data_IF_800838742741
#
_entry.id   IF_800838742741
#
_cell.length_a   1.000
_cell.length_b   1.000
_cell.length_c   1.000
_cell.angle_alpha   90.00
_cell.angle_beta   90.00
_cell.angle_gamma   90.00
#
_symmetry.space_group_name_H-M   'P 1'
#
loop_
_entity.id
_entity.type
_entity.pdbx_description
1 polymer ?
#
# COMPACT_ATOMS: atom_id res chain seq x y z
N UNK A 1 -63.46 -9.98 39.64
CA UNK A 1 -63.01 -9.85 38.54
C UNK A 1 -62.11 -8.43 38.27
N UNK A 2 -61.08 -8.60 38.36
CA UNK A 2 -59.86 -7.87 37.79
C UNK A 2 -59.33 -8.03 36.14
N UNK A 3 -59.32 -6.79 35.32
CA UNK A 3 -58.55 -6.78 34.29
C UNK A 3 -57.36 -6.19 34.98
N UNK A 4 -56.25 -6.67 34.75
CA UNK A 4 -54.85 -5.65 34.99
C UNK A 4 -54.22 -5.84 33.29
N UNK A 5 -54.17 -4.41 33.43
CA UNK A 5 -53.36 -3.83 32.42
C UNK A 5 -51.77 -3.79 32.37
N UNK A 6 -51.40 -4.89 31.41
CA UNK A 6 -50.18 -4.61 31.29
C UNK A 6 -49.39 -3.61 30.18
N UNK A 7 -48.43 -3.31 31.43
CA UNK A 7 -47.89 -1.93 30.01
C UNK A 7 -46.58 -2.43 29.85
N UNK A 8 -46.81 -2.78 28.10
CA UNK A 8 -45.62 -2.71 27.22
C UNK A 8 -44.66 -2.12 27.45
N UNK A 9 -43.41 -2.20 28.16
CA UNK A 9 -42.06 -1.52 27.93
C UNK A 9 -41.30 -1.67 26.75
N UNK A 10 -40.94 -0.96 25.89
CA UNK A 10 -40.40 -0.71 24.75
C UNK A 10 -39.09 -1.08 24.97
N UNK A 11 -38.65 -2.33 24.67
CA UNK A 11 -37.21 -2.70 24.20
C UNK A 11 -35.99 -1.71 24.03
N UNK A 12 -35.17 -1.17 24.34
CA UNK A 12 -34.23 -0.11 23.68
C UNK A 12 -33.71 -1.17 22.26
N UNK A 13 -33.95 -0.48 21.11
CA UNK A 13 -33.16 -1.21 19.97
C UNK A 13 -31.84 -1.02 20.47
N UNK A 14 -30.94 -2.13 20.65
CA UNK A 14 -29.31 -2.24 20.37
C UNK A 14 -29.38 -1.68 19.08
N UNK A 15 -28.41 -0.64 18.71
CA UNK A 15 -27.86 -0.47 17.42
C UNK A 15 -26.49 -1.66 17.43
N UNK A 16 -26.25 -2.13 16.30
CA UNK A 16 -25.64 -3.25 15.81
C UNK A 16 -24.34 -2.59 15.36
N UNK A 17 -23.18 -2.97 15.97
CA UNK A 17 -21.68 -2.18 15.06
C UNK A 17 -22.33 -2.67 14.15
N UNK A 18 -22.02 -1.66 13.19
CA UNK A 18 -22.64 -1.32 11.60
C UNK A 18 -21.17 -2.53 11.59
N UNK A 19 -21.48 -3.24 9.90
CA UNK A 19 -20.10 -3.78 9.57
C UNK A 19 -19.11 -2.73 8.36
N UNK A 20 -17.85 -2.90 9.11
CA UNK A 20 -17.12 -1.76 8.57
C UNK A 20 -16.78 -2.34 7.26
N UNK A 21 -17.43 -1.59 6.36
CA UNK A 21 -17.13 -1.71 4.99
C UNK A 21 -15.76 -1.01 4.70
N UNK A 22 -15.16 -1.12 4.10
CA UNK A 22 -13.83 -0.42 3.40
C UNK A 22 -13.89 0.14 2.73
N UNK A 23 -13.42 1.16 3.14
CA UNK A 23 -13.66 2.41 1.88
C UNK A 23 -13.61 2.25 1.01
N UNK A 24 -13.78 2.81 -0.56
CA UNK A 24 -12.90 2.43 -1.80
C UNK A 24 -12.47 4.24 -1.51
N UNK A 25 -11.08 4.17 -2.12
CA UNK A 25 -10.09 4.75 -1.96
C UNK A 25 -10.39 5.81 -3.75
N UNK A 26 -9.65 5.00 -4.49
CA UNK A 26 -9.57 5.25 -5.93
C UNK A 26 -9.81 3.75 -6.57
N UNK A 27 -10.33 3.75 -7.96
CA UNK A 27 -10.81 2.87 -8.87
C UNK A 27 -9.91 3.16 -10.23
N UNK A 28 -8.86 2.09 -10.82
CA UNK A 28 -8.06 2.01 -11.92
C UNK A 28 -8.68 0.75 -12.65
N UNK A 29 -9.48 1.18 -13.77
CA UNK A 29 -10.15 0.39 -14.29
C UNK A 29 -11.15 -0.39 -13.20
N UNK A 30 -10.51 -1.84 -13.20
CA UNK A 30 -11.35 -2.97 -12.44
C UNK A 30 -10.59 -2.74 -11.15
N UNK A 31 -9.24 -2.32 -11.11
CA UNK A 31 -8.39 -1.99 -9.37
C UNK A 31 -9.16 -1.73 -8.92
N UNK A 32 -9.59 -2.03 -7.70
CA UNK A 32 -9.66 -1.53 -6.39
C UNK A 32 -8.71 -0.88 -5.22
N UNK A 33 -8.24 0.26 -4.81
CA UNK A 33 -7.49 0.64 -3.42
C UNK A 33 -8.58 1.15 -2.48
N UNK A 34 -8.80 0.58 -1.88
CA UNK A 34 -9.33 0.61 -0.25
C UNK A 34 -8.33 1.82 0.47
N UNK A 35 -9.38 2.26 1.18
CA UNK A 35 -9.03 3.44 2.47
C UNK A 35 -7.39 2.63 3.77
N UNK A 36 -7.80 1.33 3.51
CA UNK A 36 -6.64 0.46 4.25
C UNK A 36 -5.85 0.05 3.64
N UNK A 37 -6.06 0.19 2.33
CA UNK A 37 -4.46 -0.10 1.63
C UNK A 37 -3.59 1.19 1.41
N UNK A 38 -4.33 2.35 1.36
CA UNK A 38 -3.88 3.40 1.57
C UNK A 38 -3.08 3.86 2.77
N UNK A 39 -4.08 3.41 4.23
CA UNK A 39 -3.25 3.35 5.37
C UNK A 39 -2.30 2.29 5.42
N UNK A 40 -2.36 1.15 5.20
CA UNK A 40 -1.18 0.55 5.13
C UNK A 40 -0.20 0.72 3.87
N UNK A 41 0.06 1.47 3.30
CA UNK A 41 1.29 2.01 2.28
C UNK A 41 2.16 2.98 3.38
N UNK A 42 1.07 4.03 4.15
CA UNK A 42 1.80 4.85 4.73
C UNK A 42 2.45 4.12 6.00
N UNK A 43 1.83 3.19 6.42
CA UNK A 43 2.31 2.32 7.91
C UNK A 43 3.67 1.90 7.21
N UNK A 44 4.06 1.15 6.18
CA UNK A 44 4.82 0.58 5.70
C UNK A 44 6.20 1.62 5.15
N UNK A 45 5.97 2.57 4.89
CA UNK A 45 6.76 3.37 4.13
C UNK A 45 7.32 4.30 5.34
N UNK A 46 6.87 4.21 6.04
CA UNK A 46 6.94 5.27 7.64
C UNK A 46 7.99 4.11 8.72
N UNK A 47 7.74 2.72 8.42
CA UNK A 47 8.67 1.70 9.02
C UNK A 47 9.83 1.62 8.45
N UNK A 48 9.24 2.07 7.17
CA UNK A 48 11.03 1.38 6.36
C UNK A 48 12.24 2.76 6.53
N UNK A 49 11.46 4.17 6.64
CA UNK A 49 12.38 4.89 6.84
C UNK A 49 12.62 5.33 8.44
N UNK A 50 11.98 4.47 9.45
CA UNK A 50 11.60 4.99 10.53
C UNK A 50 11.35 6.55 11.06
N UNK A 51 10.03 6.55 10.71
CA UNK A 51 9.39 8.10 10.84
C UNK A 51 8.14 7.37 11.45
N UNK A 52 7.59 8.42 11.90
CA UNK A 52 6.06 8.70 12.71
C UNK A 52 5.52 8.44 11.23
N UNK A 53 4.16 7.64 11.29
CA UNK A 53 3.34 7.33 10.26
C UNK A 53 2.37 8.50 10.60
N UNK A 54 1.72 9.24 9.16
CA UNK A 54 1.07 10.43 9.43
C UNK A 54 0.47 10.36 8.45
N UNK A 55 -1.44 10.51 8.45
CA UNK A 55 -2.25 10.16 8.36
C UNK A 55 -3.34 11.33 7.70
N UNK A 56 -2.50 12.45 7.22
CA UNK A 56 -3.12 13.93 6.69
C UNK A 56 -3.62 13.78 5.31
N UNK A 57 -4.63 14.12 5.08
CA UNK A 57 -5.27 14.31 3.64
C UNK A 57 -4.38 14.30 2.77
N UNK A 58 -3.19 14.82 2.79
CA UNK A 58 -2.16 14.90 1.56
C UNK A 58 -1.17 13.71 1.78
N UNK A 59 -1.22 12.97 2.80
CA UNK A 59 -0.50 11.81 3.34
C UNK A 59 -1.02 10.51 2.69
N UNK A 60 -2.43 10.36 2.61
CA UNK A 60 -3.08 9.86 2.16
C UNK A 60 -3.25 9.74 0.69
N UNK A 61 -3.52 10.98 0.41
CA UNK A 61 -3.26 11.04 -1.49
C UNK A 61 -2.03 10.99 -2.44
N UNK A 62 -0.73 11.16 -1.14
CA UNK A 62 0.43 10.32 -2.27
C UNK A 62 0.46 9.58 -1.87
N UNK A 63 0.39 8.80 -0.71
CA UNK A 63 0.12 7.27 -0.53
C UNK A 63 -0.38 6.37 -1.63
N UNK A 64 -1.93 6.87 -1.59
CA UNK A 64 -2.55 6.20 -2.96
C UNK A 64 -1.98 6.54 -4.36
N UNK A 65 -1.45 7.76 -4.70
CA UNK A 65 -0.79 7.71 -6.05
C UNK A 65 0.57 6.95 -6.26
N UNK A 66 1.37 6.61 -5.23
CA UNK A 66 2.07 5.18 -4.96
C UNK A 66 1.98 3.80 -5.21
N UNK A 67 0.32 3.43 -4.53
CA UNK A 67 -0.13 2.63 -5.40
C UNK A 67 -0.70 2.41 -6.51
N UNK A 68 -1.21 3.27 -7.04
CA UNK A 68 -1.23 3.23 -8.84
C UNK A 68 -0.38 3.73 -9.62
N UNK A 69 0.72 4.28 -9.41
CA UNK A 69 1.80 3.85 -10.27
C UNK A 69 2.45 2.37 -9.80
N UNK A 70 2.23 2.39 -8.74
CA UNK A 70 3.23 0.57 -8.50
C UNK A 70 2.06 -0.73 -8.91
N UNK A 71 0.77 -0.17 -9.26
CA UNK A 71 0.06 -1.01 -9.82
C UNK A 71 0.40 -1.22 -11.41
N UNK A 72 0.30 0.16 -11.97
CA UNK A 72 0.23 0.01 -13.19
C UNK A 72 1.66 -0.68 -13.78
N UNK A 73 2.76 -0.47 -13.08
CA UNK A 73 3.94 -1.19 -13.00
C UNK A 73 4.25 -2.62 -13.13
N UNK A 74 3.18 -2.76 -11.63
CA UNK A 74 2.80 -4.38 -11.43
C UNK A 74 1.93 -5.27 -12.59
N UNK A 75 1.24 -4.28 -13.31
CA UNK A 75 0.33 -4.83 -14.42
C UNK A 75 1.79 -5.22 -15.81
N UNK A 76 1.98 -4.11 -15.93
CA UNK A 76 3.32 -4.43 -16.83
C UNK A 76 4.20 -5.64 -16.92
N UNK A 77 4.54 -6.01 -15.85
CA UNK A 77 5.65 -6.86 -15.48
C UNK A 77 4.87 -8.55 -15.63
N UNK A 78 3.72 -8.30 -14.89
CA UNK A 78 2.84 -9.58 -14.98
C UNK A 78 2.81 -9.87 -16.91
N UNK A 79 2.26 -8.78 -17.34
CA UNK A 79 2.34 -8.95 -18.94
C UNK A 79 3.37 -9.26 -19.83
N UNK A 80 4.49 -9.42 -19.39
CA UNK A 80 5.57 -9.65 -19.66
C UNK A 80 6.34 -10.70 -18.89
N UNK A 81 5.32 -11.13 -17.89
CA UNK A 81 5.53 -12.50 -17.17
C UNK A 81 7.36 -12.68 -16.24
N UNK A 82 7.75 -11.33 -16.00
CA UNK A 82 8.93 -10.59 -15.29
C UNK A 82 8.37 -11.77 -13.47
N UNK A 83 9.82 -12.37 -13.47
CA UNK A 83 9.50 -13.35 -11.77
C UNK A 83 9.62 -12.41 -10.85
N UNK A 84 8.87 -12.53 -9.73
CA UNK A 84 8.85 -11.65 -8.42
C UNK A 84 10.48 -12.51 -7.94
N UNK A 85 10.69 -11.64 -6.92
CA UNK A 85 11.89 -12.35 -6.38
C UNK A 85 11.18 -13.53 -5.13
N UNK A 86 12.44 -14.29 -5.06
CA UNK A 86 12.25 -15.26 -4.05
C UNK A 86 12.14 -14.90 -2.72
N UNK A 87 11.56 -15.52 -1.82
CA UNK A 87 11.34 -15.25 0.28
C UNK A 87 12.52 -14.92 0.48
N UNK A 88 13.56 -15.65 -0.18
CA UNK A 88 14.91 -15.34 0.41
C UNK A 88 15.62 -14.07 0.50
N UNK A 89 15.51 -13.35 -0.90
CA UNK A 89 15.71 -11.99 -1.15
C UNK A 89 14.94 -11.29 -0.90
N UNK A 90 13.88 -11.43 0.09
CA UNK A 90 12.57 -10.50 0.79
C UNK A 90 13.28 -10.41 2.20
N UNK A 91 14.05 -11.74 2.95
CA UNK A 91 14.16 -11.95 4.11
C UNK A 91 15.99 -10.96 4.13
N UNK A 92 16.40 -11.10 3.01
CA UNK A 92 17.60 -10.18 2.83
C UNK A 92 17.61 -8.54 3.20
N UNK A 93 16.29 -8.16 2.27
CA UNK A 93 16.16 -7.22 2.34
C UNK A 93 15.85 -6.36 3.96
N UNK A 94 14.45 -7.35 4.38
CA UNK A 94 14.27 -6.79 5.56
C UNK A 94 15.49 -6.76 6.77
N UNK A 95 16.07 -8.16 6.92
CA UNK A 95 17.57 -7.89 7.73
C UNK A 95 18.59 -6.69 7.37
N UNK A 96 18.64 -6.42 5.81
CA UNK A 96 19.25 -4.62 5.76
C UNK A 96 18.59 -3.56 6.33
N UNK A 97 16.91 -3.66 6.45
CA UNK A 97 16.38 -2.72 6.89
C UNK A 97 16.69 -2.72 8.63
N UNK A 98 16.86 -3.77 8.98
CA UNK A 98 16.68 -4.38 10.45
C UNK A 98 18.46 -3.84 11.17
N UNK A 99 19.43 -4.05 10.07
CA UNK A 99 20.77 -3.48 10.36
C UNK A 99 20.54 -1.91 10.09
N UNK A 100 19.90 -1.57 9.32
CA UNK A 100 20.42 0.28 9.10
C UNK A 100 20.06 0.68 10.21
N UNK A 101 18.50 0.08 10.60
CA UNK A 101 18.12 0.91 11.78
C UNK A 101 18.58 0.17 12.99
N UNK A 102 19.45 -0.72 12.78
CA UNK A 102 20.59 -1.29 14.32
C UNK A 102 19.04 -1.61 15.20
N UNK A 103 18.14 -2.51 14.36
CA UNK A 103 17.34 -3.30 15.29
C UNK A 103 17.43 -4.93 15.46
N UNK A 104 17.74 -5.10 16.35
CA UNK A 104 17.88 -6.55 17.08
C UNK A 104 16.18 -7.10 16.60
N UNK A 105 15.80 -8.27 17.04
CA UNK A 105 14.60 -9.14 16.87
C UNK A 105 13.55 -8.42 17.90
N UNK A 106 13.24 -8.73 19.01
CA UNK A 106 12.79 -8.07 19.82
C UNK A 106 12.26 -6.36 19.35
N UNK A 107 13.30 -5.69 18.92
CA UNK A 107 13.20 -4.43 18.75
C UNK A 107 12.13 -4.50 17.37
N UNK A 108 12.73 -5.51 16.40
CA UNK A 108 11.52 -5.17 15.07
C UNK A 108 10.73 -5.96 15.60
N UNK A 109 10.31 -6.65 15.96
CA UNK A 109 8.80 -6.85 16.69
C UNK A 109 8.11 -5.71 17.22
N UNK A 110 8.68 -4.89 18.28
CA UNK A 110 8.34 -3.84 18.93
C UNK A 110 8.02 -2.67 17.53
N UNK A 111 8.87 -2.28 16.91
CA UNK A 111 8.15 -1.48 15.51
C UNK A 111 7.35 -2.18 14.90
N UNK A 112 7.18 -3.59 14.31
CA UNK A 112 6.59 -4.01 13.32
C UNK A 112 4.47 -3.63 14.27
N UNK A 113 4.67 -4.41 15.68
CA UNK A 113 3.97 -3.43 16.88
C UNK A 113 3.32 -2.34 16.63
N UNK A 114 3.95 -1.11 16.87
CA UNK A 114 4.23 0.09 16.98
C UNK A 114 3.21 0.71 15.60
N UNK A 115 4.08 -0.05 14.44
CA UNK A 115 3.06 0.50 13.14
C UNK A 115 1.50 0.10 12.92
N UNK A 116 1.13 -0.89 13.67
CA UNK A 116 0.67 -2.06 13.10
C UNK A 116 0.67 -3.01 12.05
N UNK A 117 1.79 -3.40 11.55
CA UNK A 117 2.12 -4.21 10.78
C UNK A 117 2.48 -5.75 11.11
N UNK A 118 1.55 -6.58 10.60
CA UNK A 118 1.91 -7.88 10.59
C UNK A 118 3.12 -8.65 9.29
N UNK A 119 3.99 -9.35 10.41
CA UNK A 119 4.82 -9.67 9.71
C UNK A 119 4.97 -10.24 8.01
N UNK A 120 3.69 -11.61 7.87
CA UNK A 120 3.42 -11.96 7.05
C UNK A 120 2.64 -10.85 5.44
N UNK A 121 2.30 -9.78 6.27
CA UNK A 121 1.99 -8.80 5.41
C UNK A 121 3.19 -8.24 4.58
N UNK A 122 4.25 -7.33 5.66
CA UNK A 122 4.89 -7.05 5.00
C UNK A 122 5.82 -7.58 4.11
N UNK A 123 5.93 -8.50 4.50
CA UNK A 123 6.73 -9.65 3.51
C UNK A 123 6.42 -9.91 2.26
N UNK A 124 4.94 -9.85 2.33
CA UNK A 124 3.82 -9.60 0.91
C UNK A 124 4.09 -8.59 0.19
N UNK A 125 3.92 -7.37 1.14
CA UNK A 125 4.32 -5.67 0.06
C UNK A 125 5.88 -5.82 -0.23
N UNK A 126 6.55 -6.10 0.69
CA UNK A 126 8.28 -6.36 0.41
C UNK A 126 8.26 -7.24 -0.76
N UNK A 127 7.88 -8.47 -1.10
CA UNK A 127 8.03 -9.19 -2.47
C UNK A 127 7.22 -8.34 -4.17
N UNK A 128 5.99 -7.45 -3.57
CA UNK A 128 5.22 -7.18 -4.72
C UNK A 128 6.51 -5.78 -5.41
N UNK A 129 6.90 -5.06 -4.39
CA UNK A 129 8.13 -3.56 -4.21
C UNK A 129 8.95 -3.71 -4.60
N UNK A 130 9.63 -4.89 -4.28
CA UNK A 130 11.06 -5.86 -4.97
C UNK A 130 10.95 -5.65 -6.23
N UNK A 131 9.81 -6.61 -6.50
CA UNK A 131 9.57 -7.44 -8.00
C UNK A 131 9.59 -5.99 -8.90
N UNK A 132 8.52 -4.90 -8.52
CA UNK A 132 8.19 -3.59 -9.68
C UNK A 132 9.60 -2.90 -9.51
N UNK A 133 10.73 -3.05 -8.74
CA UNK A 133 12.05 -2.17 -8.28
C UNK A 133 13.13 -2.91 -9.56
N UNK A 134 13.28 -4.52 -9.43
CA UNK A 134 13.94 -5.12 -9.99
C UNK A 134 13.71 -4.82 -11.99
N UNK A 135 12.12 -4.98 -12.06
CA UNK A 135 10.91 -4.68 -13.19
C UNK A 135 11.74 -3.66 -14.14
N UNK A 136 11.88 -2.51 -12.98
CA UNK A 136 11.96 -1.37 -13.69
C UNK A 136 13.69 -1.32 -14.21
N UNK A 137 14.30 -1.50 -13.51
CA UNK A 137 15.81 -1.91 -13.66
C UNK A 137 16.40 -2.52 -15.34
N UNK A 138 15.40 -3.51 -15.39
CA UNK A 138 15.29 -4.62 -16.26
C UNK A 138 14.71 -3.73 -17.43
N UNK A 139 13.39 -3.16 -17.34
CA UNK A 139 12.59 -3.04 -18.61
C UNK A 139 13.39 -1.61 -19.31
N UNK A 140 14.15 -0.94 -18.56
CA UNK A 140 15.02 0.56 -18.58
C UNK A 140 16.46 0.38 -18.93
N UNK A 141 17.17 -0.22 -18.79
CA UNK A 141 18.44 -0.48 -18.77
C UNK A 141 18.75 -0.60 -20.10
N UNK A 142 18.58 -0.48 -21.36
CA UNK A 142 18.49 -0.52 -22.66
C UNK A 142 18.32 0.86 -23.02
N UNK A 143 17.55 1.60 -22.60
CA UNK A 143 17.30 3.18 -22.55
C UNK A 143 18.38 4.18 -22.09
N UNK A 144 18.68 3.26 -21.17
CA UNK A 144 20.23 4.21 -20.83
C UNK A 144 21.33 4.61 -21.67
N UNK A 145 21.72 6.17 -21.29
CA UNK A 145 22.40 6.83 -22.14
C UNK A 145 23.77 7.55 -21.36
N UNK A 146 24.86 7.56 -21.17
CA UNK A 146 25.68 8.36 -20.21
C UNK A 146 25.73 8.32 -19.41
N UNK A 147 26.22 8.91 -18.40
CA UNK A 147 26.96 8.95 -17.06
C UNK A 147 25.68 9.77 -15.97
N UNK A 148 24.93 9.14 -15.84
CA UNK A 148 23.59 9.68 -14.89
C UNK A 148 22.62 8.59 -14.96
N UNK A 149 22.62 7.61 -14.23
CA UNK A 149 22.01 6.08 -14.44
C UNK A 149 20.48 6.74 -13.33
N UNK A 150 20.70 6.92 -12.49
CA UNK A 150 19.54 7.09 -11.54
C UNK A 150 18.69 8.44 -11.71
N UNK A 151 18.47 9.40 -12.03
CA UNK A 151 17.63 10.58 -12.32
C UNK A 151 17.02 10.46 -13.95
N UNK A 152 18.07 9.22 -15.05
CA UNK A 152 17.64 9.37 -15.99
C UNK A 152 16.58 7.79 -16.05
N UNK A 153 16.78 7.13 -15.33
CA UNK A 153 15.77 5.68 -14.34
C UNK A 153 14.90 6.61 -14.29
N UNK A 154 14.62 7.24 -13.28
CA UNK A 154 13.56 8.14 -12.55
C UNK A 154 12.65 8.93 -13.78
N UNK A 155 13.45 9.39 -14.83
CA UNK A 155 12.54 10.35 -16.16
C UNK A 155 12.03 9.29 -16.87
N UNK A 156 12.98 7.81 -17.08
CA UNK A 156 12.33 6.81 -18.23
C UNK A 156 10.61 6.58 -17.35
N UNK A 157 10.91 5.87 -16.08
CA UNK A 157 9.60 5.93 -15.74
C UNK A 157 8.51 6.58 -15.26
N UNK A 158 8.61 8.22 -15.28
CA UNK A 158 7.70 8.86 -15.33
C UNK A 158 7.27 8.95 -17.17
N UNK A 159 8.02 9.28 -17.26
CA UNK A 159 7.57 9.17 -19.18
C UNK A 159 6.75 8.21 -19.27
N UNK A 160 6.88 6.72 -18.74
CA UNK A 160 6.09 5.96 -18.83
C UNK A 160 4.74 6.13 -18.28
N UNK A 161 4.90 5.82 -16.96
CA UNK A 161 3.91 6.44 -16.12
C UNK A 161 2.96 6.99 -16.64
N UNK A 162 3.42 8.48 -17.21
CA UNK A 162 2.45 9.27 -17.87
C UNK A 162 1.94 9.08 -19.28
N UNK A 163 2.02 7.99 -19.92
CA UNK A 163 1.77 7.46 -20.81
C UNK A 163 0.66 6.38 -20.42
N UNK A 164 1.43 5.30 -19.61
CA UNK A 164 0.27 4.58 -18.72
C UNK A 164 -1.08 4.85 -18.14
N UNK A 165 -0.53 6.04 -17.51
CA UNK A 165 -1.95 6.60 -17.13
C UNK A 165 -3.31 6.78 -18.04
N UNK A 166 -2.78 7.49 -18.99
CA UNK A 166 -3.69 7.71 -20.17
C UNK A 166 -4.27 6.57 -20.68
N UNK A 167 -4.15 5.24 -20.33
CA UNK A 167 -4.52 4.09 -21.21
C UNK A 167 -5.64 3.85 -20.40
N UNK A 168 -5.91 4.12 -18.95
CA UNK A 168 -6.41 3.94 -17.81
C UNK A 168 -7.67 4.63 -17.02
N UNK A 169 -8.90 4.31 -16.94
CA UNK A 169 -9.96 5.20 -16.03
C UNK A 169 -9.73 5.58 -14.88
N UNK A 170 -8.64 6.02 -14.38
CA UNK A 170 -8.94 6.45 -12.63
C UNK A 170 -9.56 7.31 -12.40
N UNK A 171 -10.31 7.22 -10.47
CA UNK A 171 -11.40 7.76 -10.44
C UNK A 171 -11.13 7.35 -9.08
N UNK A 172 -11.16 8.94 -8.32
CA UNK A 172 -10.84 8.97 -7.12
C UNK A 172 -12.00 9.22 -6.19
N UNK A 173 -12.13 8.80 -4.62
CA UNK A 173 -13.08 8.85 -3.85
C UNK A 173 -12.57 10.29 -2.99
N UNK A 174 -12.89 11.50 -3.34
CA UNK A 174 -12.46 12.66 -1.96
C UNK A 174 -12.65 12.52 -0.82
N UNK A 175 -14.11 12.12 -0.38
CA UNK A 175 -14.48 11.41 0.84
C UNK A 175 -13.78 10.17 1.63
N UNK A 176 -12.57 9.97 0.89
CA UNK A 176 -11.87 8.58 1.70
C UNK A 176 -10.71 9.49 2.44
N UNK A 177 -9.99 10.65 1.92
CA UNK A 177 -9.32 10.93 2.18
C UNK A 177 -9.05 12.16 3.28
N UNK A 178 -10.84 12.71 3.59
CA UNK A 178 -11.34 13.23 4.44
C UNK A 178 -10.47 13.04 6.43
#
# INVERSE_FOLDING_TARGET
MKPAILALWLAGACLEPGDVIDRIAVTVDQYVITLSDVLEEIRIAALLDGVEARFSAQAKREAAERIIERHLLTRDMQLTQFPLPGDAEVEDFIARVRQARKLDEDAWQKELSRYGIGAKQLHAALKQRLGVLRYVEFRFRAERQGDGAADQVNRLVDAWLKEARQRVRISWREEAFQ
#
